data_IF_391414943137
#
_entry.id   IF_391414943137
#
_cell.length_a   1.000
_cell.length_b   1.000
_cell.length_c   1.000
_cell.angle_alpha   90.00
_cell.angle_beta   90.00
_cell.angle_gamma   90.00
#
_symmetry.space_group_name_H-M   'P 1'
#
loop_
_entity.id
_entity.type
_entity.pdbx_description
1 polymer ?
#
# COMPACT_ATOMS: atom_id res chain seq x y z
N UNK A 1 7.61 26.90 9.89
CA UNK A 1 6.42 26.90 9.12
C UNK A 1 5.83 25.85 8.67
N UNK A 2 6.58 24.54 8.01
CA UNK A 2 5.92 23.34 7.32
C UNK A 2 4.93 22.68 8.48
N UNK A 3 5.25 22.32 9.79
CA UNK A 3 4.86 21.20 10.42
C UNK A 3 3.92 21.40 11.10
N UNK A 4 3.55 23.11 11.04
CA UNK A 4 2.56 23.64 11.74
C UNK A 4 1.13 22.90 10.63
N UNK A 5 1.26 23.46 9.46
CA UNK A 5 0.26 23.11 8.68
C UNK A 5 -0.25 21.78 8.19
N UNK A 6 1.34 21.09 8.08
CA UNK A 6 1.50 19.20 8.14
C UNK A 6 0.16 19.11 9.01
N UNK A 7 0.29 19.02 10.41
CA UNK A 7 -0.68 18.69 11.54
C UNK A 7 -1.80 19.33 10.98
N UNK A 8 -2.37 20.62 10.80
CA UNK A 8 -3.58 21.17 10.07
C UNK A 8 -4.20 20.03 9.21
N UNK A 9 -3.34 20.03 8.20
CA UNK A 9 -3.93 19.18 7.15
C UNK A 9 -4.59 17.18 7.74
N UNK A 10 -3.13 17.22 8.28
CA UNK A 10 -3.62 15.71 9.02
C UNK A 10 -4.76 15.57 10.15
N UNK A 11 -5.01 16.65 10.58
CA UNK A 11 -6.14 16.56 11.85
C UNK A 11 -7.69 16.64 10.80
N UNK A 12 -7.67 17.46 9.71
CA UNK A 12 -8.47 18.00 8.62
C UNK A 12 -8.96 16.66 7.99
N UNK A 13 -8.02 15.98 7.56
CA UNK A 13 -8.03 15.01 6.52
C UNK A 13 -8.95 13.78 8.14
N UNK A 14 -7.93 13.73 9.23
CA UNK A 14 -8.55 12.97 9.96
C UNK A 14 -10.43 12.50 10.76
N UNK A 15 -10.36 13.85 10.76
CA UNK A 15 -11.78 14.49 10.72
C UNK A 15 -13.17 14.35 9.37
N UNK A 16 -12.49 14.60 8.15
CA UNK A 16 -13.37 14.33 6.94
C UNK A 16 -13.30 12.81 7.14
N UNK A 17 -12.72 11.83 7.48
CA UNK A 17 -12.60 10.63 7.47
C UNK A 17 -13.39 9.80 8.50
N UNK A 18 -13.63 10.75 9.88
CA UNK A 18 -14.53 10.38 10.66
C UNK A 18 -16.00 10.59 10.48
N UNK A 19 -15.76 11.59 9.44
CA UNK A 19 -17.62 12.54 9.22
C UNK A 19 -17.95 11.16 7.90
N UNK A 20 -17.07 10.71 7.04
CA UNK A 20 -17.36 9.85 5.82
C UNK A 20 -17.84 8.50 6.07
N UNK A 21 -16.49 8.06 6.98
CA UNK A 21 -17.06 6.54 7.11
C UNK A 21 -17.66 6.41 8.72
N UNK A 22 -17.79 7.19 9.52
CA UNK A 22 -18.34 7.21 10.65
C UNK A 22 -18.00 6.32 11.70
N UNK A 23 -17.79 6.98 13.12
CA UNK A 23 -16.97 6.02 14.30
C UNK A 23 -16.93 4.50 14.60
N UNK A 24 -18.21 3.86 13.86
CA UNK A 24 -18.36 2.59 14.02
C UNK A 24 -16.93 1.68 13.80
N UNK A 25 -16.77 1.03 14.48
CA UNK A 25 -15.64 -0.05 13.98
C UNK A 25 -16.92 -0.76 13.28
N UNK A 26 -16.47 -1.10 11.79
CA UNK A 26 -16.92 -2.10 11.03
C UNK A 26 -16.05 -3.36 11.24
N UNK A 27 -16.46 -3.94 11.63
CA UNK A 27 -16.37 -5.67 11.87
C UNK A 27 -15.81 -5.83 9.94
N UNK A 28 -15.30 -6.23 9.65
CA UNK A 28 -15.09 -7.60 8.29
C UNK A 28 -15.02 -8.61 8.57
N UNK A 29 -16.24 -8.68 8.57
CA UNK A 29 -16.45 -10.43 8.44
C UNK A 29 -15.82 -11.26 7.09
N UNK A 30 -14.75 -11.20 7.65
CA UNK A 30 -13.62 -12.55 7.21
C UNK A 30 -14.08 -13.87 7.73
N UNK A 31 -15.39 -14.11 8.37
CA UNK A 31 -15.43 -15.05 9.15
C UNK A 31 -16.50 -16.15 8.23
N UNK A 32 -17.34 -15.09 7.54
CA UNK A 32 -18.32 -16.16 6.58
C UNK A 32 -17.73 -16.22 5.14
N UNK A 33 -16.45 -15.94 4.20
CA UNK A 33 -16.41 -15.94 2.71
C UNK A 33 -15.10 -16.75 3.04
N UNK A 34 -14.09 -16.86 4.54
CA UNK A 34 -12.97 -17.96 4.21
C UNK A 34 -13.11 -18.90 5.10
N UNK A 35 -14.02 -19.06 5.87
CA UNK A 35 -14.35 -19.88 6.60
C UNK A 35 -12.60 -20.20 7.79
N UNK A 36 -12.55 -19.86 8.94
CA UNK A 36 -11.31 -20.20 10.10
C UNK A 36 -11.26 -21.23 9.98
N UNK A 37 -10.21 -21.96 9.36
CA UNK A 37 -9.88 -23.50 9.46
C UNK A 37 -8.44 -22.84 10.13
N UNK A 38 -8.26 -22.47 11.72
CA UNK A 38 -6.65 -22.11 12.27
C UNK A 38 -6.33 -23.38 12.37
N UNK A 39 -5.14 -23.78 11.51
CA UNK A 39 -4.05 -25.13 11.51
C UNK A 39 -3.64 -25.09 12.48
N UNK A 40 -3.80 -25.45 13.90
CA UNK A 40 -2.89 -25.48 14.81
C UNK A 40 -2.02 -26.36 14.31
N UNK A 41 -0.71 -25.63 14.77
CA UNK A 41 0.90 -26.68 14.77
C UNK A 41 1.51 -26.32 15.89
N UNK A 42 0.90 -26.69 16.96
CA UNK A 42 1.93 -26.81 18.52
C UNK A 42 1.33 -25.22 19.11
N UNK A 43 2.48 -24.34 19.28
CA UNK A 43 1.83 -22.79 20.03
C UNK A 43 1.96 -21.54 19.17
N UNK A 44 2.23 -21.75 17.83
CA UNK A 44 2.03 -20.97 16.31
C UNK A 44 0.39 -20.94 15.66
N UNK A 45 -0.28 -20.27 16.27
CA UNK A 45 -1.57 -19.79 15.62
C UNK A 45 -1.55 -19.36 14.05
N UNK A 46 -1.96 -19.51 13.20
CA UNK A 46 -1.70 -19.17 11.92
C UNK A 46 -2.95 -19.29 10.90
N UNK A 47 -3.33 -18.31 11.42
CA UNK A 47 -4.71 -17.58 10.12
C UNK A 47 -4.47 -17.44 9.01
N UNK A 48 -5.69 -18.36 8.35
CA UNK A 48 -5.61 -18.36 6.96
C UNK A 48 -5.42 -16.79 6.00
N UNK A 49 -6.13 -16.02 6.59
CA UNK A 49 -5.55 -14.37 5.96
C UNK A 49 -4.35 -14.20 5.99
N UNK A 50 -3.85 -14.05 7.40
CA UNK A 50 -1.91 -13.46 7.48
C UNK A 50 -1.44 -14.81 6.71
N UNK A 51 -1.31 -16.05 6.65
CA UNK A 51 -0.84 -16.77 5.50
C UNK A 51 -1.44 -16.28 4.08
N UNK A 52 -2.34 -15.79 3.57
CA UNK A 52 -2.66 -15.34 2.51
C UNK A 52 -1.97 -13.74 1.85
N UNK A 53 -1.92 -13.00 3.05
CA UNK A 53 -1.22 -11.74 2.67
C UNK A 53 0.28 -11.89 2.57
N UNK A 54 1.02 -13.08 3.50
CA UNK A 54 2.37 -12.94 3.17
C UNK A 54 2.49 -13.47 1.58
N UNK A 55 1.84 -14.52 1.51
CA UNK A 55 1.85 -15.00 0.19
C UNK A 55 1.52 -13.94 -1.34
N UNK A 56 0.59 -12.73 -0.95
CA UNK A 56 0.00 -12.16 -2.10
C UNK A 56 1.06 -10.92 -1.76
N UNK A 57 1.67 -10.89 -0.52
CA UNK A 57 3.18 -9.70 -0.42
C UNK A 57 4.34 -9.98 -0.99
N UNK A 58 4.74 -11.38 -0.97
CA UNK A 58 5.84 -12.37 -1.91
C UNK A 58 5.31 -11.78 -3.25
N UNK A 59 4.58 -12.32 -3.55
CA UNK A 59 3.79 -12.19 -4.99
C UNK A 59 3.90 -10.65 -5.65
N UNK A 60 3.13 -9.64 -5.27
CA UNK A 60 3.56 -8.21 -5.39
C UNK A 60 4.66 -7.71 -5.60
N UNK A 61 6.15 -8.34 -4.73
CA UNK A 61 7.51 -7.98 -4.60
C UNK A 61 7.28 -8.81 -5.63
N UNK A 62 7.77 -9.52 -5.95
CA UNK A 62 8.30 -10.19 -7.10
C UNK A 62 7.75 -9.37 -8.56
N UNK A 63 6.40 -9.41 -8.30
CA UNK A 63 5.75 -8.62 -9.89
C UNK A 63 6.20 -7.61 -9.68
N UNK A 64 6.72 -6.37 -8.71
CA UNK A 64 7.73 -4.97 -8.89
C UNK A 64 8.94 -5.10 -9.39
N UNK A 65 9.26 -6.47 -8.77
CA UNK A 65 10.65 -6.13 -9.18
C UNK A 65 11.17 -6.61 -10.71
N UNK A 66 9.99 -7.81 -10.78
CA UNK A 66 10.34 -8.21 -12.68
C UNK A 66 9.99 -6.83 -13.41
N UNK A 67 8.76 -6.09 -13.09
CA UNK A 67 8.22 -5.40 -13.75
C UNK A 67 9.29 -3.99 -13.85
N UNK A 68 10.20 -3.85 -12.93
CA UNK A 68 11.14 -2.77 -13.13
C UNK A 68 12.21 -2.78 -13.86
N UNK A 69 12.43 -4.88 -13.99
CA UNK A 69 13.90 -5.21 -14.15
C UNK A 69 14.09 -5.38 -15.21
N UNK A 70 12.69 -6.00 -16.27
CA UNK A 70 12.44 -6.42 -17.05
C UNK A 70 11.57 -5.62 -18.49
N UNK A 71 10.86 -4.34 -18.06
CA UNK A 71 10.10 -3.30 -18.75
C UNK A 71 10.74 -2.36 -19.15
N UNK A 72 10.33 -2.04 -20.29
CA UNK A 72 11.01 -0.65 -21.06
C UNK A 72 10.78 0.55 -19.97
N UNK A 73 9.66 0.30 -19.57
CA UNK A 73 9.50 1.48 -18.28
C UNK A 73 10.34 1.20 -17.05
N UNK A 74 10.74 0.59 -16.57
CA UNK A 74 11.59 0.13 -15.79
C UNK A 74 13.39 0.18 -16.12
N UNK A 75 13.49 0.45 -17.39
CA UNK A 75 15.08 1.01 -17.41
C UNK A 75 15.07 2.17 -17.70
N UNK A 76 13.78 3.17 -18.14
CA UNK A 76 14.02 4.65 -17.94
C UNK A 76 13.61 4.94 -16.64
N UNK A 77 12.93 4.54 -15.78
CA UNK A 77 13.00 5.14 -13.93
C UNK A 77 14.39 4.82 -13.36
N UNK A 78 15.24 3.65 -14.12
CA UNK A 78 16.76 3.46 -13.51
C UNK A 78 17.25 4.58 -14.30
N UNK A 79 17.07 5.00 -15.92
CA UNK A 79 18.47 6.35 -16.02
C UNK A 79 17.61 7.64 -15.49
N UNK A 80 16.54 7.58 -14.88
CA UNK A 80 16.09 8.97 -14.62
C UNK A 80 16.75 9.15 -13.55
N UNK A 81 16.81 8.28 -12.45
CA UNK A 81 17.56 8.22 -11.82
C UNK A 81 19.03 8.54 -11.16
N UNK A 82 19.51 8.29 -12.68
CA UNK A 82 20.93 9.06 -12.18
C UNK A 82 20.80 10.47 -12.72
N UNK A 83 20.33 10.47 -13.93
CA UNK A 83 20.21 12.21 -14.05
C UNK A 83 19.00 12.14 -15.05
N UNK A 84 18.35 13.32 -14.94
CA UNK A 84 17.09 13.36 -14.79
C UNK A 84 17.10 14.53 -16.47
N UNK A 85 18.41 15.56 -16.59
CA UNK A 85 18.13 16.01 -17.73
C UNK A 85 19.10 14.85 -18.90
N UNK A 86 19.74 14.19 -18.75
CA UNK A 86 20.88 13.50 -19.59
C UNK A 86 19.65 12.81 -19.75
N UNK A 87 18.61 11.82 -19.57
CA UNK A 87 17.48 11.37 -19.63
C UNK A 87 16.70 11.90 -20.65
N UNK A 88 16.55 12.74 -20.39
CA UNK A 88 15.23 14.18 -21.34
C UNK A 88 15.68 14.07 -22.64
N UNK A 89 17.70 14.33 -22.47
CA UNK A 89 17.98 14.76 -24.00
C UNK A 89 18.05 13.27 -24.71
N UNK A 90 18.08 11.99 -23.99
CA UNK A 90 18.68 10.56 -24.96
C UNK A 90 16.77 10.27 -25.14
N UNK A 91 15.93 11.63 -25.54
CA UNK A 91 14.69 11.05 -25.85
C UNK A 91 13.66 10.09 -25.00
N UNK A 92 13.49 10.24 -23.62
CA UNK A 92 13.26 9.58 -22.66
C UNK A 92 12.32 10.40 -21.75
N UNK A 93 10.54 10.54 -22.07
CA UNK A 93 9.34 11.33 -21.65
C UNK A 93 9.83 11.59 -19.58
N UNK A 94 10.32 11.94 -18.92
CA UNK A 94 10.94 11.98 -17.73
C UNK A 94 9.57 12.06 -17.19
N UNK A 95 8.75 12.94 -17.38
CA UNK A 95 7.20 13.46 -16.61
C UNK A 95 5.80 11.86 -16.97
N UNK A 96 6.26 11.48 -17.70
CA UNK A 96 6.05 9.82 -18.06
C UNK A 96 5.93 8.99 -17.05
N UNK A 97 7.16 9.15 -17.12
CA UNK A 97 8.68 7.72 -15.87
C UNK A 97 7.89 8.26 -14.60
N UNK A 98 7.68 9.41 -14.22
CA UNK A 98 7.42 10.24 -12.38
C UNK A 98 5.93 9.93 -12.44
N UNK A 99 5.03 10.32 -13.60
CA UNK A 99 3.34 9.96 -13.11
C UNK A 99 3.22 8.11 -13.30
N UNK A 100 4.00 6.94 -14.18
CA UNK A 100 3.79 6.33 -13.69
C UNK A 100 4.32 5.23 -12.49
N UNK A 101 5.52 5.89 -12.15
CA UNK A 101 6.34 5.62 -10.77
C UNK A 101 5.15 6.13 -9.31
N UNK A 102 4.71 7.31 -8.97
CA UNK A 102 3.72 7.27 -8.46
C UNK A 102 2.22 6.82 -8.44
N UNK A 103 1.65 6.11 -9.88
CA UNK A 103 0.98 5.18 -9.66
C UNK A 103 0.62 3.84 -9.54
N UNK A 104 1.97 3.44 -9.65
CA UNK A 104 2.87 1.95 -9.27
C UNK A 104 2.53 1.86 -7.73
N UNK A 105 3.19 3.16 -7.27
CA UNK A 105 3.62 3.43 -5.51
C UNK A 105 2.16 3.28 -4.90
N UNK A 106 1.31 4.03 -5.12
CA UNK A 106 -0.11 4.24 -4.64
C UNK A 106 -1.00 3.35 -5.29
N UNK A 107 -0.84 2.10 -6.24
CA UNK A 107 -1.73 1.22 -5.95
C UNK A 107 -1.18 0.12 -5.54
N UNK A 108 0.42 0.20 -5.02
CA UNK A 108 0.87 -0.95 -4.01
C UNK A 108 0.62 -0.45 -2.78
N UNK A 109 0.45 0.99 -2.26
CA UNK A 109 -0.10 1.41 -1.03
C UNK A 109 -1.79 1.03 -0.84
N UNK A 110 -2.75 0.73 -2.03
CA UNK A 110 -3.52 0.30 -1.91
C UNK A 110 -4.07 -1.13 -1.44
N UNK A 111 -3.09 -1.82 -2.51
CA UNK A 111 -2.93 -3.63 -2.28
C UNK A 111 -2.60 -3.66 -0.78
N UNK A 112 -1.49 -3.15 -0.17
CA UNK A 112 -1.26 -3.26 1.24
C UNK A 112 -2.59 -2.65 2.48
N UNK A 113 -2.99 -1.73 1.92
CA UNK A 113 -4.73 -1.26 2.71
C UNK A 113 -5.26 -2.69 2.82
N UNK A 114 -5.54 -3.04 1.75
CA UNK A 114 -6.59 -4.03 1.65
C UNK A 114 -6.44 -5.06 2.32
N UNK A 115 -4.77 -5.96 2.62
CA UNK A 115 -4.08 -6.83 3.07
C UNK A 115 -4.35 -6.59 4.31
N UNK A 116 -3.66 -5.51 4.78
CA UNK A 116 -4.12 -5.26 6.43
C UNK A 116 -5.69 -5.57 7.15
N UNK A 117 -6.42 -4.44 6.15
CA UNK A 117 -7.77 -4.71 6.67
C UNK A 117 -8.48 -6.43 6.54
N UNK A 118 -7.40 -6.87 5.91
CA UNK A 118 -7.92 -8.73 5.83
C UNK A 118 -7.28 -9.28 6.83
N UNK A 119 -6.21 -9.00 7.38
CA UNK A 119 -5.65 -9.41 9.11
C UNK A 119 -6.19 -8.94 9.98
N UNK A 120 -6.84 -7.95 10.32
CA UNK A 120 -7.03 -7.36 11.40
C UNK A 120 -8.52 -7.24 11.60
N UNK A 121 -9.37 -7.16 10.62
CA UNK A 121 -10.64 -7.72 10.82
C UNK A 121 -11.40 -6.52 11.10
N UNK A 122 -10.69 -5.77 11.44
CA UNK A 122 -11.50 -4.47 12.07
C UNK A 122 -10.95 -3.01 11.62
N UNK A 123 -11.81 -2.40 11.00
CA UNK A 123 -11.27 -1.08 10.20
C UNK A 123 -12.10 -0.05 11.38
N UNK A 124 -10.66 0.86 11.59
CA UNK A 124 -11.58 1.83 12.35
C UNK A 124 -10.58 3.39 11.97
N UNK A 125 -11.21 4.81 12.04
CA UNK A 125 -10.51 5.91 11.30
C UNK A 125 -9.21 6.50 11.78
N UNK A 126 -8.27 5.97 12.74
CA UNK A 126 -7.41 6.17 13.27
C UNK A 126 -6.15 5.11 12.81
N UNK A 127 -6.52 4.04 12.07
CA UNK A 127 -5.32 2.81 11.64
C UNK A 127 -4.50 3.39 10.65
N UNK A 128 -4.95 4.31 9.89
CA UNK A 128 -4.24 4.44 8.73
C UNK A 128 -3.12 5.89 9.75
N UNK A 129 -3.51 6.51 10.32
CA UNK A 129 -2.62 7.30 11.22
C UNK A 129 -1.65 6.22 11.64
N UNK A 130 -1.82 6.03 12.98
CA UNK A 130 -0.92 4.71 13.38
C UNK A 130 -0.31 3.89 12.82
N UNK A 131 -0.65 3.64 11.25
CA UNK A 131 0.33 2.92 10.54
C UNK A 131 1.73 3.81 10.03
N UNK A 132 1.24 5.24 9.77
CA UNK A 132 2.18 6.28 9.22
C UNK A 132 2.74 6.98 10.29
N UNK A 133 2.79 7.07 11.31
CA UNK A 133 3.31 7.31 12.76
C UNK A 133 5.08 6.75 12.82
#
# INVERSE_FOLDING_TARGET
APLISALGVSIFLQNSALLIFGAAFRDYDTFDLIGVKTYNIGQLFFSVPQLLTVVAAICLMIALTVFVARSRLGKAMRSTSFDREAASMMGIDVDRVISVTFFIGSALAGAAGVMFALVFGQIYHFMGFIAGL
#
